data_IF_819066540606
#
_entry.id   IF_819066540606
#
_cell.length_a   1.000
_cell.length_b   1.000
_cell.length_c   1.000
_cell.angle_alpha   90.00
_cell.angle_beta   90.00
_cell.angle_gamma   90.00
#
_symmetry.space_group_name_H-M   'P 1'
#
loop_
_entity.id
_entity.type
_entity.pdbx_description
1 polymer ?
#
# COMPACT_ATOMS: atom_id res chain seq x y z
N UNK A 1 -18.80 -3.63 35.05
CA UNK A 1 -18.31 -4.59 34.27
C UNK A 1 -18.75 -3.89 32.91
N UNK A 2 -18.55 -3.30 32.13
CA UNK A 2 -18.44 -2.60 30.53
C UNK A 2 -18.07 -3.18 29.36
N UNK A 3 -16.34 -3.75 29.97
CA UNK A 3 -15.44 -4.82 29.11
C UNK A 3 -16.07 -5.85 28.50
N UNK A 4 -17.34 -6.33 28.89
CA UNK A 4 -17.39 -7.64 28.25
C UNK A 4 -18.12 -7.52 26.94
N UNK A 5 -19.10 -6.56 27.25
CA UNK A 5 -19.77 -6.07 26.17
C UNK A 5 -18.90 -5.44 25.02
N UNK A 6 -18.12 -4.51 25.22
CA UNK A 6 -16.85 -3.74 24.07
C UNK A 6 -16.27 -4.98 23.38
N UNK A 7 -16.03 -6.46 23.89
CA UNK A 7 -15.27 -7.44 23.42
C UNK A 7 -16.24 -8.22 22.63
N UNK A 8 -17.55 -8.21 22.60
CA UNK A 8 -18.86 -9.08 22.07
C UNK A 8 -18.85 -7.95 20.70
N UNK A 9 -18.49 -6.59 20.85
CA UNK A 9 -18.69 -6.00 19.80
C UNK A 9 -17.76 -5.95 19.16
N UNK A 10 -16.53 -6.39 19.23
CA UNK A 10 -15.44 -6.67 18.29
C UNK A 10 -15.34 -7.53 17.53
N UNK A 11 -15.52 -8.84 17.90
CA UNK A 11 -15.70 -10.27 17.81
C UNK A 11 -16.70 -9.96 16.64
N UNK A 12 -18.12 -9.28 16.73
CA UNK A 12 -19.19 -9.69 15.72
C UNK A 12 -18.48 -8.72 14.31
N UNK A 13 -18.13 -7.22 14.90
CA UNK A 13 -17.64 -6.29 13.60
C UNK A 13 -15.78 -7.11 12.64
N UNK A 14 -15.78 -8.48 13.72
CA UNK A 14 -14.57 -9.47 12.60
C UNK A 14 -14.88 -10.06 12.08
N UNK A 15 -15.90 -10.95 12.42
CA UNK A 15 -16.83 -11.88 11.81
C UNK A 15 -17.12 -10.92 10.27
N UNK A 16 -18.23 -9.84 10.74
CA UNK A 16 -17.93 -9.47 9.37
C UNK A 16 -17.23 -8.68 8.10
N UNK A 17 -15.84 -8.46 8.73
CA UNK A 17 -14.54 -8.61 7.92
C UNK A 17 -14.31 -9.87 7.15
N UNK A 18 -14.46 -10.75 8.18
CA UNK A 18 -14.08 -11.98 7.56
C UNK A 18 -14.87 -12.70 5.87
N UNK A 19 -15.93 -12.17 6.68
CA UNK A 19 -17.26 -12.67 5.77
C UNK A 19 -17.12 -11.57 4.24
N UNK A 20 -16.61 -10.29 4.33
CA UNK A 20 -16.51 -9.86 3.13
C UNK A 20 -15.48 -10.19 2.37
N UNK A 21 -14.20 -10.86 3.07
CA UNK A 21 -13.05 -11.61 2.38
C UNK A 21 -13.43 -12.75 1.97
N UNK A 22 -13.91 -13.50 2.39
CA UNK A 22 -15.04 -14.79 1.73
C UNK A 22 -15.43 -14.48 0.82
N UNK A 23 -16.13 -13.41 0.05
CA UNK A 23 -16.69 -13.10 -1.07
C UNK A 23 -15.94 -12.28 -2.17
N UNK A 24 -14.80 -12.04 -1.88
CA UNK A 24 -13.42 -12.27 -2.64
C UNK A 24 -12.74 -13.10 -3.38
N UNK A 25 -13.01 -14.27 -2.57
CA UNK A 25 -12.43 -15.86 -3.00
C UNK A 25 -13.45 -16.38 -3.88
N UNK A 26 -13.56 -16.29 -5.15
CA UNK A 26 -14.42 -16.68 -6.46
C UNK A 26 -15.57 -16.54 -7.15
N UNK A 27 -16.07 -16.47 -8.19
CA UNK A 27 -15.53 -17.25 -9.10
C UNK A 27 -15.03 -16.58 -10.40
N UNK A 28 -14.07 -16.29 -11.34
CA UNK A 28 -13.96 -17.72 -12.54
C UNK A 28 -13.40 -17.56 -12.99
N UNK A 29 -11.95 -18.39 -13.22
CA UNK A 29 -11.47 -18.96 -14.33
C UNK A 29 -10.72 -19.75 -14.06
N UNK A 30 -10.90 -20.92 -14.65
CA UNK A 30 -9.73 -22.39 -14.86
C UNK A 30 -8.36 -21.50 -14.86
N UNK A 31 -7.32 -21.73 -13.42
CA UNK A 31 -6.12 -22.65 -13.22
C UNK A 31 -5.82 -23.27 -12.17
N UNK A 32 -5.65 -24.20 -12.03
CA UNK A 32 -5.47 -25.38 -10.63
C UNK A 32 -4.07 -25.24 -10.56
N UNK A 33 -3.56 -23.75 -9.81
CA UNK A 33 -2.46 -23.81 -9.71
C UNK A 33 -2.79 -23.22 -7.96
N UNK A 34 -2.63 -24.45 -6.71
CA UNK A 34 -2.22 -24.70 -5.33
C UNK A 34 -1.68 -23.16 -4.50
N UNK A 35 -2.19 -22.48 -3.81
CA UNK A 35 -1.93 -21.10 -3.40
C UNK A 35 -0.33 -21.96 -2.01
N UNK A 36 0.23 -21.41 -2.95
CA UNK A 36 1.50 -21.58 -2.52
C UNK A 36 1.51 -20.16 -1.22
N UNK A 37 1.65 -20.94 0.15
CA UNK A 37 1.73 -20.22 1.20
C UNK A 37 2.47 -19.73 1.28
N UNK A 38 2.68 -18.17 1.10
CA UNK A 38 4.47 -18.11 1.16
C UNK A 38 4.67 -17.51 2.56
N UNK A 39 5.64 -18.50 2.89
CA UNK A 39 6.00 -18.69 4.27
C UNK A 39 6.57 -17.54 4.65
N UNK A 40 6.28 -16.72 5.24
CA UNK A 40 6.77 -15.58 5.56
C UNK A 40 8.43 -15.93 5.80
N UNK A 41 9.23 -15.02 5.17
CA UNK A 41 10.70 -15.39 5.15
C UNK A 41 10.78 -14.46 6.48
N UNK A 42 11.44 -15.51 7.41
CA UNK A 42 12.05 -14.71 8.63
C UNK A 42 13.17 -14.08 8.69
N UNK A 43 13.18 -13.08 7.82
CA UNK A 43 14.28 -12.06 7.81
C UNK A 43 13.97 -11.25 8.70
N UNK A 44 15.88 -11.23 9.52
CA UNK A 44 15.41 -10.30 10.66
C UNK A 44 15.74 -8.94 9.79
N UNK A 45 15.51 -7.81 10.74
CA UNK A 45 15.65 -6.62 10.82
C UNK A 45 16.84 -5.96 10.06
N UNK A 46 18.11 -6.70 10.44
CA UNK A 46 19.64 -6.40 10.08
C UNK A 46 19.53 -6.97 8.65
N UNK A 47 18.95 -8.03 8.32
CA UNK A 47 19.50 -8.68 7.00
C UNK A 47 18.51 -7.61 5.85
N UNK A 48 17.11 -7.26 6.15
CA UNK A 48 16.61 -6.04 5.20
C UNK A 48 17.27 -4.83 4.98
N UNK A 49 17.75 -4.32 6.37
CA UNK A 49 19.06 -3.17 6.07
C UNK A 49 19.97 -3.40 4.94
N UNK A 50 20.74 -5.05 5.50
CA UNK A 50 21.88 -5.22 4.68
C UNK A 50 21.44 -5.19 3.15
N UNK A 51 20.16 -5.57 2.84
CA UNK A 51 19.57 -6.05 1.08
C UNK A 51 19.22 -4.70 1.04
N UNK A 52 19.21 -3.52 1.48
CA UNK A 52 18.70 -2.02 1.29
C UNK A 52 19.81 -1.68 0.77
N UNK A 53 21.13 -1.66 1.36
CA UNK A 53 22.20 -0.90 1.41
C UNK A 53 22.57 -1.78 0.29
N UNK A 54 22.84 -3.00 0.04
CA UNK A 54 23.02 -3.42 -1.56
C UNK A 54 22.36 -3.23 -2.46
N UNK A 55 21.43 -3.15 -2.63
CA UNK A 55 20.23 -2.41 -3.41
C UNK A 55 20.79 -1.00 -3.90
N UNK A 56 21.60 0.10 -2.84
CA UNK A 56 21.59 1.60 -3.29
C UNK A 56 23.18 1.37 -3.32
N UNK A 57 24.19 0.35 -3.41
CA UNK A 57 25.28 0.76 -4.15
C UNK A 57 25.03 -0.10 -5.62
N UNK A 58 24.25 -0.87 -5.40
CA UNK A 58 23.99 -1.29 -7.21
C UNK A 58 22.95 -0.03 -7.98
N UNK A 59 22.36 0.22 -7.44
CA UNK A 59 22.00 1.94 -7.80
C UNK A 59 22.41 3.03 -8.32
N UNK A 60 23.83 3.04 -7.43
CA UNK A 60 25.22 4.32 -7.91
C UNK A 60 26.23 4.24 -8.94
N UNK A 61 26.18 2.88 -9.07
CA UNK A 61 26.80 2.21 -10.16
C UNK A 61 25.89 1.85 -11.35
N UNK A 62 24.59 1.97 -11.12
CA UNK A 62 23.90 1.19 -12.55
C UNK A 62 23.73 2.68 -13.31
N UNK A 63 22.83 2.24 -14.99
CA UNK A 63 22.25 2.87 -15.34
C UNK A 63 20.93 3.43 -15.11
N UNK A 64 20.51 4.60 -15.80
CA UNK A 64 19.11 5.30 -15.38
C UNK A 64 17.51 4.07 -15.90
N UNK A 65 18.06 3.23 -16.39
CA UNK A 65 17.01 2.38 -16.68
C UNK A 65 17.11 0.68 -15.87
N UNK A 66 18.00 0.49 -15.35
CA UNK A 66 18.48 -0.20 -14.27
C UNK A 66 17.92 0.43 -12.83
N UNK A 67 18.46 1.58 -12.96
CA UNK A 67 18.55 2.49 -11.71
C UNK A 67 16.46 1.93 -11.43
N UNK A 68 15.52 2.67 -12.37
CA UNK A 68 14.06 2.31 -12.31
C UNK A 68 13.65 0.89 -12.05
N UNK A 69 14.79 0.01 -12.32
CA UNK A 69 13.85 -1.60 -12.29
C UNK A 69 14.79 -1.70 -10.46
N UNK A 70 15.59 -1.22 -10.10
CA UNK A 70 16.20 -1.34 -8.87
C UNK A 70 14.74 -0.74 -7.78
N UNK A 71 14.72 0.34 -8.40
CA UNK A 71 13.60 1.22 -7.48
C UNK A 71 12.33 0.26 -7.40
N UNK A 72 11.98 -1.15 -8.19
CA UNK A 72 10.48 -1.71 -8.57
C UNK A 72 10.83 -2.68 -7.15
N UNK A 73 12.14 -2.68 -6.58
CA UNK A 73 12.40 -4.03 -5.77
C UNK A 73 12.12 -3.47 -4.02
N UNK A 74 11.77 -1.88 -3.73
CA UNK A 74 11.68 -1.48 -2.74
C UNK A 74 10.67 -1.44 -1.59
N UNK A 75 10.48 -1.83 -0.20
CA UNK A 75 9.20 -1.94 0.15
C UNK A 75 7.87 -1.24 -0.35
N UNK A 76 6.53 -1.36 -0.49
CA UNK A 76 5.59 -1.34 -1.34
C UNK A 76 4.63 -0.25 -0.67
N UNK A 77 5.13 -0.10 0.91
CA UNK A 77 4.83 1.21 1.42
C UNK A 77 5.63 2.52 1.14
N UNK A 78 6.68 2.31 0.86
CA UNK A 78 7.42 3.59 0.63
C UNK A 78 6.77 5.01 -0.61
N UNK A 79 6.51 5.82 -0.03
CA UNK A 79 6.19 6.47 -0.99
C UNK A 79 7.67 7.52 -1.69
N UNK A 80 7.09 8.13 -2.88
CA UNK A 80 7.75 8.36 -4.04
C UNK A 80 9.16 9.39 -3.08
N UNK A 81 8.61 10.07 -2.60
CA UNK A 81 9.98 10.67 -2.01
C UNK A 81 10.63 10.28 -0.93
N UNK A 82 10.18 9.06 -0.15
CA UNK A 82 11.58 8.43 0.33
C UNK A 82 12.07 7.46 -0.48
N UNK A 83 11.56 7.16 -1.42
CA UNK A 83 12.66 6.04 -2.36
C UNK A 83 13.20 7.25 -3.23
N UNK A 84 13.15 8.07 -3.44
CA UNK A 84 13.82 9.40 -4.26
C UNK A 84 15.33 9.78 -2.68
N UNK A 85 14.63 9.97 -1.97
CA UNK A 85 15.86 10.48 -0.73
C UNK A 85 16.39 9.52 -0.30
N UNK A 86 16.24 8.43 -0.33
CA UNK A 86 17.04 7.02 0.25
C UNK A 86 18.37 7.02 -0.64
N UNK A 87 17.69 6.83 -2.08
CA UNK A 87 18.53 6.40 -2.58
C UNK A 87 19.70 7.73 -3.59
N UNK A 88 19.75 8.60 -3.32
CA UNK A 88 19.84 9.94 -4.16
C UNK A 88 19.39 10.29 -5.83
N UNK A 89 18.06 9.36 -5.71
CA UNK A 89 17.77 9.46 -6.90
C UNK A 89 16.29 10.72 -7.26
N UNK A 90 16.15 11.35 -8.73
CA UNK A 90 15.10 11.82 -8.74
C UNK A 90 13.70 11.23 -8.58
N UNK A 91 13.29 12.18 -8.06
CA UNK A 91 11.72 11.95 -7.80
C UNK A 91 10.74 11.47 -8.91
N UNK A 92 11.04 11.67 -10.66
CA UNK A 92 10.82 11.16 -11.61
C UNK A 92 10.71 9.72 -12.06
N UNK A 93 12.02 9.38 -11.61
CA UNK A 93 12.47 7.54 -11.79
C UNK A 93 11.92 6.71 -10.79
N UNK A 94 11.32 7.51 -9.19
CA UNK A 94 10.49 6.95 -8.08
C UNK A 94 9.17 6.61 -9.17
N UNK A 95 8.58 7.63 -9.56
CA UNK A 95 7.12 7.69 -10.08
C UNK A 95 7.33 6.81 -11.63
N UNK A 96 7.50 6.77 -12.10
CA UNK A 96 8.09 5.44 -13.17
C UNK A 96 8.57 4.25 -12.36
N UNK A 97 9.07 3.83 -11.43
CA UNK A 97 9.49 2.71 -10.65
C UNK A 97 8.07 2.22 -9.73
N UNK A 98 6.89 3.35 -9.27
CA UNK A 98 5.43 2.75 -9.27
C UNK A 98 4.91 2.40 -10.37
N UNK A 99 4.76 3.54 -11.00
CA UNK A 99 3.94 3.22 -12.72
C UNK A 99 4.24 1.67 -12.70
N UNK A 100 5.47 1.26 -12.98
CA UNK A 100 5.95 -0.46 -13.70
C UNK A 100 5.03 -1.27 -12.40
N UNK A 101 5.53 -1.13 -11.50
CA UNK A 101 4.99 -1.89 -10.05
C UNK A 101 3.39 -2.27 -10.16
N UNK A 102 3.12 -0.90 -10.46
CA UNK A 102 1.09 -1.08 -11.22
C UNK A 102 0.76 -1.47 -12.53
N UNK A 103 1.46 -1.30 -13.08
CA UNK A 103 1.53 -2.05 -14.34
C UNK A 103 1.77 -3.32 -14.47
N UNK A 104 2.68 -3.90 -14.15
CA UNK A 104 3.11 -5.15 -13.82
C UNK A 104 2.29 -5.91 -12.47
N UNK A 105 1.13 -5.50 -12.32
CA UNK A 105 -0.06 -5.68 -10.84
C UNK A 105 0.71 -6.15 -10.09
N UNK A 106 1.92 -5.79 -9.63
CA UNK A 106 2.60 -5.62 -8.14
C UNK A 106 1.50 -4.89 -7.05
N UNK A 107 0.91 -3.56 -7.44
CA UNK A 107 0.21 -3.22 -7.06
C UNK A 107 -1.06 -2.69 -7.73
N UNK A 108 -2.37 -3.07 -7.06
CA UNK A 108 -3.29 -2.36 -7.60
C UNK A 108 -3.48 -0.73 -7.33
N UNK A 109 -3.70 -0.03 -9.22
CA UNK A 109 -3.90 1.72 -8.86
C UNK A 109 -4.56 1.84 -8.06
N UNK A 110 -3.88 3.17 -7.19
CA UNK A 110 -4.79 3.53 -6.04
C UNK A 110 -6.01 4.09 -7.15
N UNK A 111 -7.30 4.10 -6.92
CA UNK A 111 -8.09 4.64 -7.27
C UNK A 111 -7.86 5.84 -7.42
N UNK A 112 -7.92 6.50 -8.79
CA UNK A 112 -7.88 7.97 -9.66
C UNK A 112 -9.16 8.66 -8.43
N UNK A 113 -9.32 9.29 -7.10
CA UNK A 113 -10.16 9.74 -6.41
C UNK A 113 -9.76 11.00 -7.64
N UNK A 114 -10.66 11.34 -8.25
CA UNK A 114 -10.78 12.37 -9.27
C UNK A 114 -10.94 13.63 -8.28
N UNK A 115 -10.21 14.50 -8.10
CA UNK A 115 -9.74 15.43 -7.45
C UNK A 115 -11.19 16.39 -8.08
N UNK A 116 -12.11 17.15 -6.99
CA UNK A 116 -13.13 17.78 -7.80
C UNK A 116 -14.33 16.92 -7.63
N UNK A 117 -14.64 15.89 -6.58
CA UNK A 117 -16.05 15.72 -6.09
C UNK A 117 -15.74 17.24 -5.01
N UNK A 118 -17.17 17.58 -5.38
CA UNK A 118 -17.77 18.76 -3.96
C UNK A 118 -17.88 18.17 -2.48
N UNK A 119 -17.36 18.30 -1.98
CA UNK A 119 -17.55 18.15 -0.60
C UNK A 119 -19.31 17.90 -0.48
N UNK A 120 -19.23 16.28 0.06
CA UNK A 120 -21.06 16.49 0.66
C UNK A 120 -21.48 17.29 1.03
N UNK A 121 -22.20 17.68 0.56
CA UNK A 121 -23.58 18.79 1.69
C UNK A 121 -23.56 18.61 2.94
N UNK A 122 -23.44 17.26 3.28
CA UNK A 122 -24.07 17.08 4.91
C UNK A 122 -22.24 17.76 5.49
N UNK A 123 -21.27 17.56 4.90
CA UNK A 123 -20.10 18.15 5.50
C UNK A 123 -19.96 19.02 5.57
N UNK A 124 -20.53 20.56 4.38
CA UNK A 124 -20.25 21.43 4.52
C UNK A 124 -21.37 22.45 5.53
N UNK A 125 -22.67 21.66 5.68
CA UNK A 125 -23.63 22.12 6.87
C UNK A 125 -23.13 21.67 8.40
N UNK A 126 -22.34 20.63 8.45
CA UNK A 126 -21.16 20.35 9.80
C UNK A 126 -20.58 21.61 9.62
N UNK A 127 -19.88 21.68 8.73
CA UNK A 127 -18.31 22.96 8.82
C UNK A 127 -19.07 24.09 9.55
N UNK A 128 -20.06 24.37 8.56
CA UNK A 128 -21.16 26.06 8.69
C UNK A 128 -21.79 25.77 10.23
N UNK A 129 -22.40 25.12 10.73
CA UNK A 129 -22.85 24.43 12.23
C UNK A 129 -22.08 25.02 13.20
N UNK A 130 -20.44 24.69 12.75
CA UNK A 130 -19.69 24.66 13.56
C UNK A 130 -18.84 25.93 13.83
N UNK A 131 -19.19 26.94 12.63
CA UNK A 131 -18.08 28.32 12.80
C UNK A 131 -19.30 28.95 13.18
N UNK A 132 -20.55 28.71 13.24
CA UNK A 132 -21.77 29.51 13.24
C UNK A 132 -22.10 29.89 15.50
N UNK A 133 -21.87 28.39 15.65
CA UNK A 133 -21.92 28.31 17.21
C UNK A 133 -20.92 28.83 17.48
N UNK A 134 -20.46 29.82 17.46
CA UNK A 134 -19.27 30.81 18.37
C UNK A 134 -20.44 32.24 18.75
#
# INVERSE_FOLDING_TARGET
>A
SRNTKQISNAIDATYFKLREWSNTIMPSSLHDEKPEIFDSLNVSIDDAVSILNHLRKLFSISDSNEQKRLLTMLPPLWGRDRMANWFGGSEHQAQHSVDLRTAGGIFSKPEDRRGNKSLDEQIELTVHNFTLKK
#
